data_IF_048699001812
#
_entry.id   IF_048699001812
#
_cell.length_a   1.000
_cell.length_b   1.000
_cell.length_c   1.000
_cell.angle_alpha   90.00
_cell.angle_beta   90.00
_cell.angle_gamma   90.00
#
_symmetry.space_group_name_H-M   'P 1'
#
loop_
_entity.id
_entity.type
_entity.pdbx_description
1 polymer ?
#
# COMPACT_ATOMS: atom_id res chain seq x y z
N UNK A 1 -5.27 32.55 8.56
CA UNK A 1 -6.37 32.92 9.17
C UNK A 1 -7.04 31.49 8.98
N UNK A 2 -8.05 31.43 10.30
CA UNK A 2 -8.82 30.38 10.47
C UNK A 2 -9.11 29.44 11.54
N UNK A 3 -9.07 29.63 12.50
CA UNK A 3 -9.26 28.61 13.35
C UNK A 3 -9.26 29.27 15.54
N UNK A 4 -9.72 30.51 15.08
CA UNK A 4 -10.12 31.51 16.75
C UNK A 4 -11.28 30.68 17.36
N UNK A 5 -12.54 29.91 16.61
CA UNK A 5 -13.35 30.08 17.42
C UNK A 5 -14.05 28.61 16.74
N UNK A 6 -13.45 27.29 17.05
CA UNK A 6 -13.91 25.86 16.60
C UNK A 6 -14.00 25.53 17.63
N UNK A 7 -15.74 25.08 18.10
CA UNK A 7 -15.26 23.71 18.93
C UNK A 7 -15.43 22.59 18.42
N UNK A 8 -14.43 21.59 18.95
CA UNK A 8 -13.69 20.71 18.13
C UNK A 8 -14.87 19.73 18.41
N UNK A 9 -15.37 19.08 17.06
CA UNK A 9 -16.91 18.19 16.85
C UNK A 9 -15.64 16.83 16.53
N UNK A 10 -15.40 15.71 17.39
CA UNK A 10 -14.21 14.60 17.11
C UNK A 10 -14.13 14.02 15.78
N UNK A 11 -15.66 13.54 15.49
CA UNK A 11 -15.87 13.26 13.92
C UNK A 11 -15.84 13.43 13.16
N UNK A 12 -16.38 15.40 12.80
CA UNK A 12 -16.38 15.92 11.82
C UNK A 12 -15.57 16.48 11.37
N UNK A 13 -14.58 16.88 12.49
CA UNK A 13 -12.84 17.10 12.77
C UNK A 13 -12.20 16.47 11.81
N UNK A 14 -11.97 14.84 12.09
CA UNK A 14 -11.61 14.18 11.72
C UNK A 14 -11.38 13.81 10.21
N UNK A 15 -13.03 13.88 10.49
CA UNK A 15 -13.36 13.48 8.59
C UNK A 15 -13.07 14.87 7.86
N UNK A 16 -13.43 16.22 8.37
CA UNK A 16 -13.30 17.19 7.07
C UNK A 16 -12.13 18.33 7.38
N UNK A 17 -11.03 17.50 8.07
CA UNK A 17 -10.06 18.54 8.50
C UNK A 17 -8.53 17.56 8.53
N UNK A 18 -8.76 16.57 9.70
CA UNK A 18 -7.72 16.41 9.96
C UNK A 18 -7.32 14.66 8.61
N UNK A 19 -8.25 13.77 8.62
CA UNK A 19 -8.19 13.19 7.55
C UNK A 19 -7.59 13.48 6.16
N UNK A 20 -8.78 14.44 5.47
CA UNK A 20 -7.86 15.12 4.17
C UNK A 20 -6.24 16.09 4.56
N UNK A 21 -5.98 15.89 5.69
CA UNK A 21 -4.64 16.98 5.91
C UNK A 21 -3.62 16.12 5.79
N UNK A 22 -4.40 14.71 6.12
CA UNK A 22 -2.95 13.93 7.12
C UNK A 22 -2.72 12.64 5.69
N UNK A 23 -3.86 12.70 4.58
CA UNK A 23 -4.43 11.64 3.79
C UNK A 23 -2.60 11.50 3.02
N UNK A 24 -1.90 12.11 2.50
CA UNK A 24 -0.63 11.76 2.47
C UNK A 24 0.38 10.52 3.19
N UNK A 25 0.06 10.74 4.59
CA UNK A 25 0.40 9.76 5.63
C UNK A 25 -0.13 8.82 5.72
N UNK A 26 -1.42 8.26 5.80
CA UNK A 26 -2.59 7.78 5.81
C UNK A 26 -1.97 6.82 4.44
N UNK A 27 -2.41 7.38 2.83
CA UNK A 27 -1.17 6.55 2.19
C UNK A 27 -0.63 5.99 1.95
N UNK A 28 0.68 6.70 2.49
CA UNK A 28 1.86 5.46 2.45
C UNK A 28 2.02 4.53 3.67
N UNK A 29 1.40 4.89 4.97
CA UNK A 29 1.35 3.55 6.03
C UNK A 29 0.82 2.94 5.63
N UNK A 30 -0.51 3.16 4.47
CA UNK A 30 -1.28 1.86 4.19
C UNK A 30 -0.62 1.06 3.43
N UNK A 31 0.08 1.44 2.33
CA UNK A 31 1.12 1.27 1.27
C UNK A 31 1.96 0.67 2.26
N UNK A 32 2.29 1.06 2.81
CA UNK A 32 3.50 0.01 3.47
C UNK A 32 3.25 -1.47 3.82
N UNK A 33 2.01 -0.89 5.32
CA UNK A 33 1.01 -2.13 5.38
C UNK A 33 0.55 -3.27 4.49
N UNK A 34 0.61 -2.68 3.54
CA UNK A 34 -0.49 -3.73 2.25
C UNK A 34 1.03 -4.12 1.77
N UNK A 35 2.27 -3.68 1.27
CA UNK A 35 3.58 -4.15 0.94
C UNK A 35 4.32 -4.90 2.36
N UNK A 36 4.04 -5.04 3.60
CA UNK A 36 4.47 -5.81 4.54
C UNK A 36 3.40 -7.38 4.65
N UNK A 37 2.43 -7.06 4.39
CA UNK A 37 1.64 -8.01 4.66
C UNK A 37 1.49 -8.93 3.23
N UNK A 38 1.78 -8.43 1.96
CA UNK A 38 1.92 -9.47 1.03
C UNK A 38 3.43 -10.29 1.43
N UNK A 39 4.77 -9.41 2.04
CA UNK A 39 6.01 -10.09 2.21
C UNK A 39 5.69 -11.71 3.21
N UNK A 40 4.47 -10.91 4.59
CA UNK A 40 4.18 -12.09 5.25
C UNK A 40 3.27 -13.24 4.72
N UNK A 41 2.44 -12.77 3.92
CA UNK A 41 1.98 -13.92 3.22
C UNK A 41 2.78 -15.22 2.47
N UNK A 42 3.60 -14.13 1.54
CA UNK A 42 4.84 -15.37 0.81
C UNK A 42 5.67 -16.42 2.06
N UNK A 43 6.03 -15.82 3.44
CA UNK A 43 6.94 -16.74 4.55
C UNK A 43 5.24 -17.81 4.64
N UNK A 44 4.53 -17.04 4.92
CA UNK A 44 3.27 -17.94 5.30
C UNK A 44 3.13 -19.13 4.44
N UNK A 45 3.34 -19.30 3.57
CA UNK A 45 3.08 -20.06 2.81
C UNK A 45 4.21 -21.96 2.69
N UNK A 46 5.31 -21.09 3.24
CA UNK A 46 6.38 -22.02 3.27
C UNK A 46 6.29 -22.80 4.43
N UNK A 47 5.48 -22.53 5.30
CA UNK A 47 4.83 -22.60 6.95
C UNK A 47 3.79 -23.91 6.63
N UNK A 48 3.92 -25.17 6.25
CA UNK A 48 3.09 -26.17 6.59
C UNK A 48 2.25 -26.30 7.66
N UNK A 49 1.17 -26.37 7.66
CA UNK A 49 0.16 -26.62 8.91
C UNK A 49 -0.25 -26.03 10.14
N UNK A 50 -0.15 -24.63 9.56
CA UNK A 50 -0.27 -23.65 10.38
C UNK A 50 -1.24 -23.69 11.17
N UNK A 51 -2.33 -24.51 10.45
CA UNK A 51 -3.97 -24.62 11.79
C UNK A 51 -4.14 -26.19 11.49
N UNK A 52 -3.25 -26.85 12.02
CA UNK A 52 -3.04 -28.06 12.49
C UNK A 52 -2.97 -28.92 11.01
N UNK A 53 -3.75 -29.06 10.20
CA UNK A 53 -4.47 -29.63 8.95
C UNK A 53 -4.19 -28.64 7.43
N UNK A 54 -4.43 -27.18 7.99
CA UNK A 54 -4.29 -26.75 6.97
C UNK A 54 -3.20 -25.78 6.62
N UNK A 55 -3.08 -25.61 5.34
CA UNK A 55 -1.83 -24.71 5.02
C UNK A 55 -1.62 -23.80 3.87
N UNK A 56 -2.07 -22.56 4.26
CA UNK A 56 -2.21 -21.39 3.58
C UNK A 56 -1.78 -21.83 2.21
N UNK A 57 -2.36 -21.72 1.13
CA UNK A 57 -2.02 -21.33 -0.26
C UNK A 57 -2.45 -19.82 -0.79
N UNK A 58 -1.96 -19.41 -1.98
CA UNK A 58 -2.55 -18.54 -2.27
C UNK A 58 -2.64 -19.04 -3.71
N UNK A 59 -4.37 -18.73 -4.07
CA UNK A 59 -4.97 -19.11 -5.19
C UNK A 59 -4.54 -18.73 -6.54
N UNK A 60 -4.70 -17.30 -6.34
CA UNK A 60 -4.87 -16.20 -7.39
C UNK A 60 -3.75 -15.08 -7.19
N UNK A 61 -3.21 -14.34 -8.06
CA UNK A 61 -2.42 -13.67 -8.31
C UNK A 61 -0.91 -13.42 -8.86
N UNK A 62 0.11 -12.48 -8.22
CA UNK A 62 1.56 -12.79 -8.60
C UNK A 62 2.01 -13.74 -7.37
N UNK A 63 1.21 -14.18 -5.97
CA UNK A 63 1.86 -14.95 -5.58
C UNK A 63 1.77 -16.52 -6.26
N UNK A 64 0.58 -16.91 -6.35
CA UNK A 64 0.72 -17.95 -7.19
C UNK A 64 1.49 -17.76 -8.47
N UNK A 65 1.86 -16.87 -8.97
CA UNK A 65 2.73 -17.10 -10.20
C UNK A 65 4.26 -17.11 -9.69
N UNK A 66 4.18 -16.90 -8.16
CA UNK A 66 5.97 -16.66 -8.14
C UNK A 66 6.18 -18.30 -7.40
N UNK A 67 5.08 -18.95 -6.16
CA UNK A 67 5.05 -19.69 -5.84
C UNK A 67 4.88 -21.18 -6.74
N UNK A 68 4.16 -21.12 -7.35
CA UNK A 68 4.04 -22.56 -8.43
C UNK A 68 5.38 -22.49 -9.54
N UNK A 69 5.75 -21.25 -9.73
CA UNK A 69 7.54 -21.58 -10.78
C UNK A 69 8.60 -21.66 -10.09
N UNK A 70 8.57 -21.16 -8.20
CA UNK A 70 9.62 -21.68 -7.53
C UNK A 70 9.19 -22.59 -7.37
N UNK A 71 8.64 -23.71 -6.73
CA UNK A 71 8.28 -25.21 -6.66
C UNK A 71 8.06 -25.63 -7.59
N UNK A 72 8.30 -25.19 -8.90
CA UNK A 72 8.73 -26.26 -10.57
C UNK A 72 10.26 -26.09 -10.80
N UNK A 73 11.05 -25.07 -10.05
CA UNK A 73 12.07 -24.53 -10.41
C UNK A 73 12.73 -23.49 -11.27
N UNK A 74 12.00 -22.97 -11.66
CA UNK A 74 11.59 -21.87 -12.71
C UNK A 74 12.34 -20.36 -11.82
N UNK A 75 13.10 -20.51 -11.23
CA UNK A 75 13.17 -19.33 -10.36
C UNK A 75 13.41 -17.95 -10.77
N UNK A 76 14.08 -18.22 -12.24
CA UNK A 76 14.74 -17.46 -12.76
C UNK A 76 13.27 -16.57 -13.81
N UNK A 77 12.26 -17.33 -14.16
CA UNK A 77 10.83 -16.46 -14.09
C UNK A 77 10.38 -15.73 -13.72
N UNK A 78 9.75 -16.57 -12.49
CA UNK A 78 9.36 -16.31 -11.24
C UNK A 78 9.77 -14.85 -11.21
N UNK A 79 11.24 -14.79 -10.77
CA UNK A 79 11.74 -13.38 -10.10
C UNK A 79 11.60 -12.20 -11.36
N UNK A 80 11.55 -12.47 -12.64
CA UNK A 80 11.65 -11.41 -13.60
C UNK A 80 10.71 -11.25 -14.30
N UNK A 81 9.42 -11.73 -13.88
CA UNK A 81 8.09 -11.79 -13.98
C UNK A 81 7.31 -10.58 -13.25
N UNK A 82 8.07 -11.30 -11.80
CA UNK A 82 7.37 -10.37 -10.38
C UNK A 82 7.85 -9.33 -9.94
N UNK A 83 8.91 -8.89 -10.40
CA UNK A 83 9.91 -8.22 -10.42
C UNK A 83 9.22 -7.07 -11.21
N UNK A 84 9.34 -7.55 -12.73
CA UNK A 84 8.95 -6.44 -13.24
C UNK A 84 7.29 -5.72 -13.35
N UNK A 85 6.24 -6.90 -12.90
CA UNK A 85 5.38 -6.28 -12.63
C UNK A 85 5.40 -5.02 -11.37
N UNK A 86 5.91 -6.16 -10.25
CA UNK A 86 5.52 -5.11 -9.03
C UNK A 86 6.07 -3.56 -9.33
N UNK A 87 7.47 -3.20 -10.54
CA UNK A 87 8.25 -2.03 -10.56
C UNK A 87 7.24 -1.29 -11.57
N UNK A 88 6.55 -1.42 -12.31
CA UNK A 88 5.36 -0.78 -13.10
C UNK A 88 4.25 -0.60 -12.61
N UNK A 89 4.21 -0.86 -11.11
CA UNK A 89 2.65 -1.00 -10.53
C UNK A 89 3.08 0.20 -9.23
N UNK A 90 4.34 0.33 -8.74
CA UNK A 90 5.14 0.86 -8.09
C UNK A 90 5.65 2.20 -8.54
N UNK A 91 5.88 2.08 -10.17
CA UNK A 91 6.46 3.83 -10.59
C UNK A 91 4.83 4.02 -10.45
N UNK A 92 3.99 3.57 -11.47
CA UNK A 92 2.65 4.62 -11.66
C UNK A 92 2.39 5.17 -9.95
N UNK A 93 2.15 4.23 -9.08
CA UNK A 93 1.64 4.62 -7.67
C UNK A 93 2.46 5.93 -7.32
N UNK A 94 3.74 5.62 -7.51
CA UNK A 94 4.67 6.54 -7.25
C UNK A 94 4.84 7.78 -7.79
N UNK A 95 4.57 7.96 -9.07
CA UNK A 95 4.03 9.10 -9.86
C UNK A 95 2.82 9.56 -9.33
N UNK A 96 1.83 8.95 -9.47
CA UNK A 96 0.97 9.39 -9.10
C UNK A 96 -0.01 9.89 -7.63
N UNK A 97 1.11 9.13 -7.15
CA UNK A 97 1.13 9.99 -5.41
C UNK A 97 2.06 11.33 -5.06
N UNK A 98 2.99 11.29 -5.84
CA UNK A 98 3.75 12.70 -6.36
C UNK A 98 3.25 13.73 -6.67
N UNK A 99 2.37 13.29 -7.52
CA UNK A 99 1.41 14.67 -8.46
C UNK A 99 0.63 15.12 -7.59
N UNK A 100 -0.16 14.01 -6.96
CA UNK A 100 -1.38 14.46 -6.08
C UNK A 100 -0.41 15.25 -4.71
N UNK A 101 0.44 14.52 -4.23
CA UNK A 101 1.18 15.83 -3.60
C UNK A 101 1.62 16.70 -3.16
N UNK A 102 2.33 16.81 -4.35
CA UNK A 102 2.33 18.33 -5.23
C UNK A 102 1.07 18.93 -5.34
N UNK A 103 0.38 18.85 -5.79
CA UNK A 103 -0.90 19.44 -6.26
C UNK A 103 -1.59 19.83 -5.29
N UNK A 104 -1.73 19.29 -3.85
CA UNK A 104 -2.46 19.47 -3.25
C UNK A 104 -1.31 20.70 -1.99
N UNK A 105 0.07 20.45 -2.21
CA UNK A 105 0.84 21.57 -1.68
C UNK A 105 0.62 22.84 -2.02
N UNK A 106 0.66 22.94 -3.53
CA UNK A 106 0.66 24.36 -4.23
C UNK A 106 -0.99 24.71 -4.19
N UNK A 107 -2.08 24.23 -3.80
CA UNK A 107 -3.07 24.38 -3.55
C UNK A 107 -3.20 25.17 -1.91
N UNK A 108 -2.68 24.57 -1.09
CA UNK A 108 -2.40 24.98 0.33
C UNK A 108 -1.42 26.43 0.21
N UNK A 109 -0.49 26.83 -0.05
CA UNK A 109 0.22 27.56 -0.32
C UNK A 109 -0.17 29.14 -0.91
N UNK A 110 -1.16 28.44 -1.96
CA UNK A 110 -1.98 29.99 -2.15
C UNK A 110 -3.11 30.46 -1.40
N UNK A 111 -3.82 29.61 -0.61
CA UNK A 111 -4.52 29.68 0.57
C UNK A 111 -4.11 30.69 1.77
N UNK A 112 -2.85 30.71 1.63
CA UNK A 112 -2.04 31.29 3.07
C UNK A 112 -1.63 32.59 2.16
N UNK A 113 -1.44 32.80 0.99
CA UNK A 113 -1.06 34.36 0.72
C UNK A 113 -2.59 35.12 0.53
#
# INVERSE_FOLDING_TARGET
MVMRDHEPKVFTDLRSIILPAKFQYLTAGLSSTINSSWGGLAVTEYCPHINCSRTLQVHIGMMKLLTSNLANGHTVVAAKASSLLFAIVATIFGIILTKNLMHLASKRYVVEE
#
